data_IF_580681156395
#
_entry.id   IF_580681156395
#
_cell.length_a   1.000
_cell.length_b   1.000
_cell.length_c   1.000
_cell.angle_alpha   90.00
_cell.angle_beta   90.00
_cell.angle_gamma   90.00
#
_symmetry.space_group_name_H-M   'P 1'
#
loop_
_entity.id
_entity.type
_entity.pdbx_description
1 polymer ?
#
# COMPACT_ATOMS: atom_id res chain seq x y z
N UNK A 1 6.27 20.70 24.38
CA UNK A 1 5.71 21.38 23.05
C UNK A 1 6.39 20.29 21.89
N UNK A 2 7.55 19.61 22.16
CA UNK A 2 8.25 18.95 21.31
C UNK A 2 7.26 17.52 20.54
N UNK A 3 6.29 16.96 21.65
CA UNK A 3 5.89 15.50 21.49
C UNK A 3 4.44 16.22 20.79
N UNK A 4 4.25 17.44 20.66
CA UNK A 4 2.84 17.73 19.86
C UNK A 4 3.20 18.35 18.36
N UNK A 5 4.22 18.94 18.45
CA UNK A 5 4.58 18.98 17.08
C UNK A 5 5.21 18.02 16.25
N UNK A 6 5.88 17.04 16.67
CA UNK A 6 6.26 15.47 15.95
C UNK A 6 5.04 14.24 15.96
N UNK A 7 3.74 15.12 17.26
CA UNK A 7 2.27 14.53 15.94
C UNK A 7 1.78 14.84 15.00
N UNK A 8 1.89 16.62 14.93
CA UNK A 8 1.54 17.05 14.42
C UNK A 8 2.34 16.84 12.66
N UNK A 9 3.63 16.57 12.62
CA UNK A 9 4.18 16.50 11.68
C UNK A 9 3.97 14.91 11.01
N UNK A 10 3.98 13.99 11.70
CA UNK A 10 3.36 12.19 12.10
C UNK A 10 2.05 12.36 11.21
N UNK A 11 1.44 12.67 11.53
CA UNK A 11 0.19 13.16 11.11
C UNK A 11 -0.24 14.02 9.41
N UNK A 12 0.52 14.91 9.56
CA UNK A 12 0.37 15.50 7.75
C UNK A 12 1.07 13.97 6.96
N UNK A 13 2.49 13.85 7.55
CA UNK A 13 3.55 12.59 7.04
C UNK A 13 2.33 11.67 6.51
N UNK A 14 1.48 11.10 7.57
CA UNK A 14 0.27 10.11 7.36
C UNK A 14 -0.61 10.28 6.42
N UNK A 15 -0.92 11.61 6.44
CA UNK A 15 -1.83 11.95 5.52
C UNK A 15 -1.38 12.13 3.95
N UNK A 16 -0.27 12.48 3.73
CA UNK A 16 0.02 12.54 3.04
C UNK A 16 0.47 10.83 2.02
N UNK A 17 0.77 9.95 2.92
CA UNK A 17 0.35 8.79 2.45
C UNK A 17 -0.58 8.47 1.85
N UNK A 18 -1.34 8.74 2.94
CA UNK A 18 -3.25 8.59 2.47
C UNK A 18 -3.00 8.47 0.86
N UNK A 19 -2.97 9.91 0.42
CA UNK A 19 -3.23 10.56 -0.66
C UNK A 19 -2.64 9.97 -1.78
N UNK A 20 -1.09 9.35 -1.60
CA UNK A 20 -0.49 8.38 -2.50
C UNK A 20 -1.53 7.37 -2.85
N UNK A 21 -2.04 6.48 -1.81
CA UNK A 21 -2.82 5.49 -2.00
C UNK A 21 -3.81 5.30 -2.39
N UNK A 22 -4.66 6.40 -2.14
CA UNK A 22 -6.29 7.19 -2.70
C UNK A 22 -5.70 7.40 -4.55
N UNK A 23 -4.52 8.09 -4.84
CA UNK A 23 -4.38 8.25 -6.51
C UNK A 23 -4.22 6.89 -7.19
N UNK A 24 -2.97 6.18 -6.32
CA UNK A 24 -2.82 4.68 -6.90
C UNK A 24 -4.27 4.44 -7.32
N UNK A 25 -5.22 4.06 -6.06
CA UNK A 25 -6.67 3.91 -6.17
C UNK A 25 -7.43 4.29 -7.38
N UNK A 26 -7.18 4.66 -7.59
CA UNK A 26 -8.01 5.89 -8.80
C UNK A 26 -7.16 5.30 -10.44
N UNK A 27 -5.86 5.25 -10.40
CA UNK A 27 -4.88 4.74 -11.31
C UNK A 27 -5.33 3.56 -11.69
N UNK A 28 -5.38 2.52 -10.95
CA UNK A 28 -5.92 1.11 -11.31
C UNK A 28 -7.02 0.89 -11.20
N UNK A 29 -8.11 1.93 -10.96
CA UNK A 29 -9.51 1.79 -11.03
C UNK A 29 -10.07 2.03 -12.44
N UNK A 30 -9.08 2.70 -12.91
CA UNK A 30 -8.99 3.35 -14.45
C UNK A 30 -8.63 2.64 -15.31
N UNK A 31 -7.69 1.66 -14.90
CA UNK A 31 -7.19 0.54 -15.92
C UNK A 31 -7.71 -0.85 -15.76
N UNK A 32 -8.26 -0.79 -14.79
CA UNK A 32 -9.32 -2.50 -15.20
C UNK A 32 -10.48 -2.07 -15.64
N UNK A 33 -10.85 -1.04 -15.57
CA UNK A 33 -12.08 -0.17 -16.47
C UNK A 33 -11.77 -0.86 -18.15
N UNK A 34 -10.79 0.25 -18.37
CA UNK A 34 -9.92 0.38 -19.58
C UNK A 34 -10.29 -1.01 -20.11
N UNK A 35 -9.49 -1.68 -19.59
CA UNK A 35 -8.89 -3.11 -20.55
C UNK A 35 -10.68 -3.71 -19.97
N UNK A 36 -10.60 -4.05 -18.82
CA UNK A 36 -12.21 -4.85 -18.95
C UNK A 36 -13.34 -4.59 -19.66
N UNK A 37 -13.08 -3.61 -20.99
CA UNK A 37 -14.08 -3.39 -21.59
C UNK A 37 -13.64 -3.96 -22.83
N UNK A 38 -12.21 -4.89 -23.32
CA UNK A 38 -11.20 -4.93 -24.44
C UNK A 38 -11.47 -7.25 -24.37
N UNK A 39 -11.39 -7.63 -23.18
CA UNK A 39 -10.96 -9.20 -23.11
C UNK A 39 -11.97 -9.88 -22.87
N UNK A 40 -13.77 -10.00 -23.47
CA UNK A 40 -14.63 -10.95 -23.09
C UNK A 40 -14.44 -11.87 -22.76
N UNK A 41 -13.62 -12.70 -23.99
CA UNK A 41 -13.48 -13.91 -24.18
C UNK A 41 -12.57 -15.04 -23.20
N UNK A 42 -11.24 -14.12 -22.41
CA UNK A 42 -10.31 -14.77 -21.71
C UNK A 42 -10.48 -14.01 -19.82
N UNK A 43 -11.48 -14.78 -19.53
CA UNK A 43 -12.34 -13.61 -18.56
C UNK A 43 -10.62 -14.33 -17.60
N UNK A 44 -10.47 -15.67 -17.34
CA UNK A 44 -9.47 -15.70 -16.13
C UNK A 44 -7.97 -15.40 -15.89
N UNK A 45 -7.83 -15.04 -17.55
CA UNK A 45 -6.53 -14.56 -17.80
C UNK A 45 -6.28 -13.18 -17.55
N UNK A 46 -7.41 -12.26 -17.80
CA UNK A 46 -7.52 -10.92 -17.43
C UNK A 46 -7.65 -10.59 -16.04
N UNK A 47 -8.42 -11.56 -14.97
CA UNK A 47 -8.48 -11.21 -13.48
C UNK A 47 -6.52 -12.00 -13.49
N UNK A 48 -6.26 -12.97 -13.85
CA UNK A 48 -4.53 -13.17 -13.38
C UNK A 48 -3.62 -11.77 -13.81
N UNK A 49 -3.93 -11.31 -14.60
CA UNK A 49 -3.45 -9.90 -15.25
C UNK A 49 -3.69 -9.08 -14.23
N UNK A 50 -4.93 -8.69 -14.17
CA UNK A 50 -5.33 -7.51 -13.13
C UNK A 50 -4.97 -7.69 -11.71
N UNK A 51 -4.78 -8.75 -10.92
CA UNK A 51 -3.69 -9.26 -9.81
C UNK A 51 -2.60 -8.57 -9.68
N UNK A 52 -1.74 -8.89 -11.08
CA UNK A 52 -0.05 -9.14 -10.89
C UNK A 52 -0.29 -7.62 -11.08
N UNK A 53 -0.88 -7.09 -12.12
CA UNK A 53 -0.60 -5.19 -12.04
C UNK A 53 -0.64 -4.75 -10.63
N UNK A 54 -2.22 -5.38 -10.29
CA UNK A 54 -2.50 -4.30 -8.84
C UNK A 54 -1.11 -4.76 -8.07
N UNK A 55 -0.80 -6.27 -7.53
CA UNK A 55 0.55 -5.83 -6.87
C UNK A 55 1.81 -4.93 -7.34
N UNK A 56 1.85 -5.05 -8.36
CA UNK A 56 3.33 -4.40 -8.95
C UNK A 56 2.77 -2.71 -8.33
N UNK A 57 1.69 -2.62 -8.46
CA UNK A 57 1.70 -0.74 -8.33
C UNK A 57 1.11 -0.59 -6.48
N UNK A 58 0.49 -1.57 -5.85
CA UNK A 58 0.65 -1.53 -4.53
C UNK A 58 1.93 -1.40 -4.06
N UNK A 59 3.12 -2.69 -4.53
CA UNK A 59 4.08 -2.57 -3.93
C UNK A 59 4.76 -1.29 -4.18
N UNK A 60 4.82 -0.68 -5.52
CA UNK A 60 5.43 0.51 -5.35
C UNK A 60 5.07 1.82 -4.93
N UNK A 61 3.82 1.67 -4.67
CA UNK A 61 3.46 2.33 -3.65
C UNK A 61 3.90 2.45 -1.94
N UNK A 62 3.58 1.13 -1.61
CA UNK A 62 5.16 0.89 -0.29
C UNK A 62 5.73 1.32 -0.39
N UNK A 63 7.18 1.50 -1.36
CA UNK A 63 8.11 1.96 -1.99
C UNK A 63 7.95 3.42 -1.48
N UNK A 64 7.16 3.95 -2.03
CA UNK A 64 6.99 5.46 -2.18
C UNK A 64 6.50 5.71 -0.83
N UNK A 65 5.69 5.15 0.13
CA UNK A 65 5.36 5.75 1.39
C UNK A 65 6.17 5.61 2.20
N UNK A 66 7.42 4.35 2.34
CA UNK A 66 8.46 4.36 2.83
C UNK A 66 9.30 5.14 2.68
N UNK A 67 9.63 5.83 1.37
CA UNK A 67 10.04 6.79 1.04
C UNK A 67 10.20 8.51 1.38
N UNK A 68 8.60 9.05 1.89
CA UNK A 68 8.14 9.87 2.36
C UNK A 68 8.69 9.56 3.63
N UNK A 69 8.47 8.79 4.38
CA UNK A 69 8.46 8.83 5.51
C UNK A 69 10.47 8.54 6.25
N UNK A 70 11.18 7.67 5.50
CA UNK A 70 12.66 7.82 5.07
C UNK A 70 12.93 9.77 5.11
N UNK A 71 12.73 10.08 4.39
CA UNK A 71 12.80 11.39 3.95
C UNK A 71 12.34 13.16 5.52
N UNK A 72 11.20 11.98 6.08
CA UNK A 72 11.09 12.91 7.05
C UNK A 72 11.81 12.40 8.41
N UNK A 73 12.02 10.97 8.38
CA UNK A 73 13.29 10.52 9.42
C UNK A 73 14.65 11.18 9.50
N UNK A 74 14.85 11.48 7.94
CA UNK A 74 16.27 12.16 7.64
C UNK A 74 16.08 13.39 8.16
N UNK A 75 14.87 14.44 7.78
CA UNK A 75 15.04 15.37 8.06
C UNK A 75 15.27 16.19 9.44
N UNK A 76 14.30 14.91 10.17
CA UNK A 76 14.63 15.02 11.60
C UNK A 76 16.02 14.92 12.41
N UNK A 77 17.11 14.33 11.63
CA UNK A 77 18.01 13.84 12.14
C UNK A 77 17.92 12.82 12.87
N UNK A 78 16.92 11.84 12.77
CA UNK A 78 16.91 10.36 13.39
C UNK A 78 18.55 9.87 12.69
N UNK A 79 18.11 9.68 11.63
CA UNK A 79 19.93 9.28 11.09
C UNK A 79 20.53 9.68 10.20
N UNK A 80 22.04 9.47 10.56
CA UNK A 80 22.84 10.43 9.67
C UNK A 80 23.19 9.88 8.08
N UNK A 81 22.39 8.84 7.56
CA UNK A 81 22.22 8.51 6.38
C UNK A 81 21.03 8.39 6.20
N UNK A 82 20.95 8.76 4.53
CA UNK A 82 19.51 8.71 4.15
C UNK A 82 19.01 7.03 4.35
N UNK A 83 20.27 5.81 4.59
CA UNK A 83 20.17 4.33 3.73
C UNK A 83 19.41 4.26 5.04
N UNK A 84 19.91 4.61 6.28
CA UNK A 84 19.62 3.88 7.53
C UNK A 84 18.18 4.61 7.69
N UNK A 85 17.88 6.24 7.08
CA UNK A 85 16.74 6.60 7.56
C UNK A 85 15.38 5.56 6.50
N UNK A 86 16.17 4.93 5.61
CA UNK A 86 14.49 4.00 4.65
C UNK A 86 14.64 2.62 5.28
N UNK A 87 15.91 2.33 5.96
CA UNK A 87 15.72 0.88 6.28
C UNK A 87 15.23 1.09 7.92
N UNK A 88 15.81 2.03 8.52
CA UNK A 88 14.69 2.48 9.89
C UNK A 88 12.91 3.00 9.50
N UNK A 89 12.74 3.46 8.29
CA UNK A 89 10.91 3.43 8.12
C UNK A 89 10.65 2.65 7.48
N UNK A 90 11.23 1.10 6.83
CA UNK A 90 10.78 0.10 6.20
C UNK A 90 10.69 -0.54 6.97
N UNK A 91 11.26 -0.83 8.35
CA UNK A 91 11.26 -1.89 9.74
C UNK A 91 9.63 -1.26 10.22
N UNK A 92 9.66 -0.27 10.64
CA UNK A 92 8.72 0.89 11.11
C UNK A 92 7.38 0.58 10.37
N UNK A 93 7.42 0.66 9.39
CA UNK A 93 6.58 0.76 8.09
C UNK A 93 5.72 -1.10 8.34
N UNK A 94 6.20 -1.44 8.35
CA UNK A 94 6.54 -3.47 8.46
C UNK A 94 6.54 -3.49 10.03
N UNK A 95 5.83 -2.80 10.83
CA UNK A 95 6.19 -3.47 12.17
C UNK A 95 6.76 -4.00 12.89
N UNK A 96 8.09 -4.70 12.05
CA UNK A 96 9.18 -4.86 12.89
C UNK A 96 9.67 -4.31 14.00
N UNK A 97 9.75 -2.91 14.12
CA UNK A 97 10.37 -2.20 14.87
C UNK A 97 12.03 -2.24 14.81
N UNK A 98 12.60 -0.96 14.85
CA UNK A 98 14.11 -0.94 15.27
C UNK A 98 14.37 -1.61 16.18
N UNK A 99 15.48 -2.80 16.12
CA UNK A 99 16.20 -3.59 16.79
C UNK A 99 16.99 -2.90 17.98
N UNK A 100 17.86 -1.70 18.24
CA UNK A 100 18.31 -0.82 18.90
C UNK A 100 17.53 -0.24 19.78
N UNK A 101 18.03 -0.08 21.14
CA UNK A 101 17.47 1.02 22.03
C UNK A 101 17.59 2.23 21.75
N UNK A 102 18.23 2.92 21.10
CA UNK A 102 18.92 4.11 21.10
C UNK A 102 18.15 4.56 19.50
N UNK A 103 17.34 4.10 18.89
CA UNK A 103 16.77 4.42 18.02
C UNK A 103 15.56 4.35 17.98
N UNK A 104 15.34 3.66 18.95
CA UNK A 104 13.72 4.17 19.67
C UNK A 104 13.26 5.27 20.43
N UNK A 105 14.55 5.68 21.18
CA UNK A 105 14.22 6.53 21.91
C UNK A 105 14.34 8.17 21.01
N UNK A 106 15.31 8.22 20.39
CA UNK A 106 15.12 9.12 18.84
C UNK A 106 13.04 9.88 17.81
N UNK A 107 13.40 8.10 17.55
CA UNK A 107 11.70 7.89 17.06
C UNK A 107 10.16 7.70 17.80
N UNK A 108 10.75 7.74 19.61
CA UNK A 108 9.62 7.57 19.87
C UNK A 108 8.56 7.67 19.79
N UNK A 109 8.00 8.80 18.66
CA UNK A 109 6.35 9.00 17.91
C UNK A 109 6.34 8.83 17.00
N UNK A 110 7.08 8.81 16.05
CA UNK A 110 7.57 8.56 14.60
C UNK A 110 7.19 7.26 14.15
N UNK A 111 7.87 6.55 15.23
CA UNK A 111 7.96 4.78 14.56
C UNK A 111 6.31 4.09 15.03
N UNK A 112 6.07 4.32 16.24
CA UNK A 112 3.99 3.83 15.96
C UNK A 112 3.30 4.80 14.96
N UNK A 113 3.53 5.90 14.76
CA UNK A 113 2.44 6.38 13.51
C UNK A 113 3.37 5.86 11.86
N UNK A 114 4.35 5.73 11.98
CA UNK A 114 5.26 4.67 10.53
C UNK A 114 4.30 3.66 10.38
N UNK A 115 4.29 2.83 11.72
CA UNK A 115 3.62 1.47 12.33
C UNK A 115 2.20 1.78 11.40
N UNK A 116 1.16 2.39 12.62
CA UNK A 116 -0.37 2.64 12.10
C UNK A 116 -0.52 3.30 10.77
N UNK A 117 0.04 3.78 10.26
CA UNK A 117 0.06 4.19 8.54
C UNK A 117 0.65 3.17 7.52
N UNK A 118 1.39 2.10 7.91
CA UNK A 118 1.46 0.67 7.25
C UNK A 118 0.89 -0.13 7.55
N UNK A 119 -0.13 -0.43 8.37
CA UNK A 119 -1.02 -1.72 9.03
C UNK A 119 -2.21 -0.61 8.48
N UNK A 120 -2.49 0.61 8.07
CA UNK A 120 -3.66 1.04 7.31
C UNK A 120 -3.53 0.98 5.70
N UNK A 121 -2.47 1.00 5.15
CA UNK A 121 -2.51 0.84 3.73
C UNK A 121 -2.19 -0.36 2.99
N UNK A 122 -1.73 -1.68 4.21
CA UNK A 122 -1.99 -2.70 4.19
C UNK A 122 -3.38 -3.13 3.72
N UNK A 123 -4.45 -3.12 5.57
CA UNK A 123 -5.60 -3.02 5.15
C UNK A 123 -6.32 -2.64 3.80
N UNK A 124 -6.01 -1.63 3.50
CA UNK A 124 -6.36 -1.07 2.07
C UNK A 124 -6.02 -2.15 0.87
N UNK A 125 -4.90 -2.17 0.85
CA UNK A 125 -4.40 -3.38 -0.39
C UNK A 125 -5.17 -4.24 -0.51
N UNK A 126 -5.48 -4.68 0.61
CA UNK A 126 -6.33 -6.19 0.87
C UNK A 126 -7.86 -5.99 0.41
N UNK A 127 -8.13 -4.94 1.00
CA UNK A 127 -9.78 -4.71 0.26
C UNK A 127 -9.36 -3.91 -1.48
N UNK A 128 -8.49 -3.73 -1.90
CA UNK A 128 -8.42 -3.70 -2.99
C UNK A 128 -8.38 -4.90 -3.90
N UNK A 129 -7.77 -5.79 -3.21
CA UNK A 129 -7.54 -7.19 -3.74
C UNK A 129 -9.04 -7.58 -3.95
N UNK A 130 -9.54 -7.71 -2.41
CA UNK A 130 -10.92 -8.73 -2.53
C UNK A 130 -11.81 -8.12 -3.60
N UNK A 131 -11.88 -6.30 -3.95
CA UNK A 131 -12.72 -5.79 -5.20
C UNK A 131 -12.37 -6.47 -6.39
N UNK A 132 -11.33 -6.33 -7.09
CA UNK A 132 -10.77 -7.06 -8.42
C UNK A 132 -11.62 -8.73 -8.28
N UNK A 133 -10.96 -9.08 -7.65
CA UNK A 133 -11.62 -11.36 -7.27
C UNK A 133 -13.14 -10.99 -7.40
N UNK A 134 -13.60 -10.08 -6.50
CA UNK A 134 -15.15 -10.03 -6.52
C UNK A 134 -15.81 -9.13 -8.05
N UNK A 135 -15.22 -8.76 -8.36
CA UNK A 135 -15.60 -8.00 -10.00
C UNK A 135 -15.71 -9.15 -11.18
N UNK A 136 -14.58 -10.11 -11.07
CA UNK A 136 -14.18 -10.95 -11.87
C UNK A 136 -14.77 -12.36 -12.00
N UNK A 137 -15.00 -12.79 -10.86
CA UNK A 137 -15.15 -14.44 -10.28
C UNK A 137 -16.99 -14.10 -10.78
N UNK A 138 -17.72 -13.41 -10.38
CA UNK A 138 -18.98 -14.02 -11.03
C UNK A 138 -19.46 -14.14 -12.24
N UNK A 139 -18.94 -13.76 -13.10
CA UNK A 139 -19.15 -13.62 -14.81
C UNK A 139 -17.44 -15.01 -15.24
N UNK A 140 -16.66 -15.38 -14.25
CA UNK A 140 -15.95 -16.37 -14.27
C UNK A 140 -17.14 -17.73 -14.27
N UNK A 141 -17.61 -17.84 -12.95
CA UNK A 141 -18.73 -19.12 -12.44
C UNK A 141 -19.63 -19.08 -13.06
N UNK A 142 -20.41 -18.06 -14.01
CA UNK A 142 -21.60 -17.80 -14.41
C UNK A 142 -21.08 -18.83 -16.07
N UNK A 143 -19.96 -18.59 -16.48
CA UNK A 143 -19.95 -18.97 -18.04
C UNK A 143 -19.50 -20.29 -17.69
N UNK A 144 -18.76 -20.89 -16.63
CA UNK A 144 -18.49 -22.48 -16.36
C UNK A 144 -19.55 -23.07 -15.84
N UNK A 145 -20.93 -22.72 -15.33
CA UNK A 145 -21.68 -23.58 -14.95
C UNK A 145 -23.25 -23.35 -15.94
N UNK A 146 -23.11 -22.33 -16.66
CA UNK A 146 -23.49 -22.39 -18.11
C UNK A 146 -23.55 -23.49 -18.66
N UNK A 147 -22.45 -23.77 -19.53
CA UNK A 147 -21.96 -24.90 -20.16
C UNK A 147 -21.91 -25.88 -19.75
N UNK A 148 -22.28 -25.91 -18.82
CA UNK A 148 -22.15 -27.49 -17.80
C UNK A 148 -24.23 -27.71 -17.95
N UNK A 149 -24.46 -26.94 -17.98
CA UNK A 149 -26.08 -26.73 -18.02
C UNK A 149 -26.78 -27.35 -19.39
N UNK A 150 -25.86 -26.90 -20.11
CA UNK A 150 -26.15 -27.43 -22.03
C UNK A 150 -26.07 -28.11 -22.32
N UNK A 151 -24.82 -29.50 -21.76
CA UNK A 151 -24.34 -30.50 -21.54
C UNK A 151 -25.37 -31.51 -21.25
#
# INVERSE_FOLDING_TARGET
MAMFSDFIIGSAVGLTVMIVHLLSTLVIYYFVHLIGTRMNERRVLFLVISLIVLYLVLFLCVCLSVSIWAVTYYQMGFTGRFSDAFYTAMLNYTTLGPGGSAEILKTRLFGPMTAASGILMFGWAVSLMVYIIQLHLPAILRNRWGDAAEN
#
